data_IF_860106077518
#
_entry.id   IF_860106077518
#
_cell.length_a   1.000
_cell.length_b   1.000
_cell.length_c   1.000
_cell.angle_alpha   90.00
_cell.angle_beta   90.00
_cell.angle_gamma   90.00
#
_symmetry.space_group_name_H-M   'P 1'
#
loop_
_entity.id
_entity.type
_entity.pdbx_description
1 polymer ?
#
# COMPACT_ATOMS: atom_id res chain seq x y z
N UNK A 1 -15.18 -3.90 7.02
CA UNK A 1 -14.55 -3.58 5.65
C UNK A 1 -13.84 -2.78 5.38
N UNK A 2 -11.95 -3.31 5.30
CA UNK A 2 -11.09 -2.34 5.44
C UNK A 2 -10.52 -2.03 4.29
N UNK A 3 -9.77 -2.43 3.45
CA UNK A 3 -8.90 -1.86 1.94
C UNK A 3 -9.15 -3.36 1.20
N UNK A 4 -9.51 -3.66 0.00
CA UNK A 4 -9.13 -4.58 -0.78
C UNK A 4 -8.39 -3.91 -1.95
N UNK A 5 -7.31 -4.37 -2.33
CA UNK A 5 -6.58 -3.84 -3.34
C UNK A 5 -6.33 -5.26 -4.40
N UNK A 6 -6.65 -4.50 -5.87
CA UNK A 6 -6.65 -5.87 -6.85
C UNK A 6 -6.36 -5.11 -8.17
N UNK A 7 -6.18 -5.68 -9.01
CA UNK A 7 -5.93 -5.45 -10.20
C UNK A 7 -7.07 -5.20 -11.26
N UNK A 8 -7.43 -4.34 -11.91
CA UNK A 8 -8.60 -4.01 -12.32
C UNK A 8 -8.41 -5.14 -13.79
N UNK A 9 -9.83 -5.69 -13.69
CA UNK A 9 -10.08 -6.74 -14.90
C UNK A 9 -10.02 -6.16 -16.14
N UNK A 10 -9.48 -6.86 -16.86
CA UNK A 10 -8.91 -6.79 -18.67
C UNK A 10 -10.06 -6.93 -19.09
N UNK A 11 -10.42 -6.84 -20.39
CA UNK A 11 -11.44 -7.02 -21.30
C UNK A 11 -11.28 -8.77 -21.56
N UNK A 12 -9.81 -9.64 -21.77
CA UNK A 12 -9.43 -10.60 -21.47
C UNK A 12 -8.86 -11.63 -20.56
N UNK A 13 -9.27 -12.74 -19.75
CA UNK A 13 -9.34 -13.20 -18.88
C UNK A 13 -8.02 -13.37 -18.86
N UNK A 14 -6.96 -12.59 -17.57
CA UNK A 14 -5.62 -13.22 -17.11
C UNK A 14 -5.98 -13.88 -15.67
N UNK A 15 -5.44 -15.20 -15.99
CA UNK A 15 -5.85 -16.12 -15.12
C UNK A 15 -4.84 -16.06 -13.53
N UNK A 16 -3.49 -14.90 -14.23
CA UNK A 16 -2.62 -15.01 -13.54
C UNK A 16 -2.87 -14.37 -12.40
N UNK A 17 -3.58 -12.82 -12.78
CA UNK A 17 -3.21 -11.57 -12.37
C UNK A 17 -4.67 -11.09 -11.84
N UNK A 18 -5.74 -11.80 -12.26
CA UNK A 18 -7.23 -11.38 -11.96
C UNK A 18 -7.72 -11.76 -10.37
N UNK A 19 -6.74 -12.64 -10.14
CA UNK A 19 -7.46 -13.51 -8.84
C UNK A 19 -6.17 -13.11 -7.67
N UNK A 20 -4.92 -12.23 -8.03
CA UNK A 20 -4.46 -11.42 -7.03
C UNK A 20 -4.82 -10.11 -6.24
N UNK A 21 -4.77 -10.71 -4.95
CA UNK A 21 -5.95 -9.66 -3.96
C UNK A 21 -4.53 -9.30 -2.94
N UNK A 22 -4.94 -8.37 -2.40
CA UNK A 22 -4.37 -7.89 -0.83
C UNK A 22 -5.27 -7.11 0.07
N UNK A 23 -6.07 -8.01 0.86
CA UNK A 23 -7.12 -7.49 1.74
C UNK A 23 -6.60 -7.51 3.21
N UNK A 24 -7.34 -6.01 3.77
CA UNK A 24 -7.24 -5.51 4.90
C UNK A 24 -8.00 -5.38 5.75
N UNK A 25 -8.22 -6.42 6.96
CA UNK A 25 -9.06 -5.75 8.01
C UNK A 25 -8.88 -4.47 8.51
N UNK A 26 -9.72 -3.71 8.94
CA UNK A 26 -9.38 -2.13 9.75
C UNK A 26 -8.13 -1.93 10.52
N UNK A 27 -8.19 -2.99 11.71
CA UNK A 27 -7.10 -2.89 12.82
C UNK A 27 -6.06 -3.06 11.89
N UNK A 28 -5.92 -3.70 10.89
CA UNK A 28 -4.79 -4.40 10.39
C UNK A 28 -4.09 -3.31 9.34
N UNK A 29 -5.14 -2.81 8.99
CA UNK A 29 -4.65 -1.80 7.98
C UNK A 29 -4.19 -0.45 8.79
N UNK A 30 -4.96 -0.10 9.61
CA UNK A 30 -4.88 0.73 10.70
C UNK A 30 -3.08 0.25 11.22
N UNK A 31 -2.67 -0.81 11.72
CA UNK A 31 -1.46 -1.08 11.92
C UNK A 31 -0.33 -1.22 10.91
N UNK A 32 -0.83 -1.47 9.42
CA UNK A 32 0.32 -1.22 8.65
C UNK A 32 0.82 0.06 7.98
N UNK A 33 -0.64 0.94 8.25
CA UNK A 33 -0.47 2.44 7.77
C UNK A 33 0.77 2.61 8.32
N UNK A 34 0.55 2.48 10.28
CA UNK A 34 1.78 3.22 11.27
C UNK A 34 2.91 2.84 10.64
N UNK A 35 3.04 1.35 10.31
CA UNK A 35 4.57 1.21 10.05
C UNK A 35 4.94 1.91 8.44
N UNK A 36 4.17 1.97 7.47
CA UNK A 36 4.83 2.55 6.38
C UNK A 36 4.77 3.93 6.37
N UNK A 37 4.24 4.94 7.46
CA UNK A 37 4.39 5.82 8.09
C UNK A 37 5.73 6.03 8.16
N UNK A 38 6.19 5.46 9.55
CA UNK A 38 7.81 5.75 9.86
C UNK A 38 8.71 5.58 8.55
N UNK A 39 8.27 4.48 8.17
CA UNK A 39 9.30 4.18 7.19
C UNK A 39 9.70 5.84 5.94
N UNK A 40 8.52 6.41 6.34
CA UNK A 40 8.57 7.66 5.24
C UNK A 40 8.79 8.86 5.87
N UNK A 41 8.88 8.52 7.48
CA UNK A 41 9.27 9.74 8.57
C UNK A 41 7.99 10.55 8.92
N UNK A 42 6.87 10.00 8.34
CA UNK A 42 5.19 10.54 7.91
C UNK A 42 4.74 11.04 9.81
N UNK A 43 4.79 11.73 10.37
CA UNK A 43 3.72 11.47 11.26
C UNK A 43 2.17 11.60 11.26
N UNK A 44 1.90 10.46 11.14
CA UNK A 44 0.80 9.58 10.67
C UNK A 44 -0.67 10.72 10.97
N UNK A 45 0.03 10.75 12.70
CA UNK A 45 -1.38 11.18 13.48
C UNK A 45 -1.51 12.52 13.45
N UNK A 46 -0.66 13.69 12.77
CA UNK A 46 -0.95 15.13 12.32
C UNK A 46 -1.32 15.09 10.74
N UNK A 47 -2.13 13.87 10.37
CA UNK A 47 -2.46 13.77 8.87
C UNK A 47 -4.38 13.49 8.92
N UNK A 48 -4.73 14.13 7.98
CA UNK A 48 -6.11 14.18 7.62
C UNK A 48 -6.75 12.53 7.49
N UNK A 49 -7.68 12.08 8.46
CA UNK A 49 -8.17 10.64 7.93
C UNK A 49 -7.51 9.82 9.11
N UNK A 50 -6.18 10.31 10.13
CA UNK A 50 -5.64 9.29 10.91
C UNK A 50 -5.28 10.40 11.98
N UNK A 51 -6.38 11.39 13.03
CA UNK A 51 -6.67 11.94 13.91
C UNK A 51 -6.06 13.09 13.73
N UNK A 52 -5.66 13.80 12.83
CA UNK A 52 -4.94 15.35 12.80
C UNK A 52 -5.69 15.97 11.13
N UNK A 53 -5.68 17.17 10.86
CA UNK A 53 -5.71 17.71 9.15
C UNK A 53 -4.96 18.31 8.61
N UNK A 54 -3.70 17.68 8.51
CA UNK A 54 -2.72 18.07 7.84
C UNK A 54 -3.05 16.99 6.49
N UNK A 55 -3.17 17.67 5.18
CA UNK A 55 -3.45 17.19 4.27
C UNK A 55 -2.22 16.93 3.40
N UNK A 56 -2.53 15.53 2.57
CA UNK A 56 -2.02 14.46 1.94
C UNK A 56 -1.55 15.06 0.58
N UNK A 57 -1.38 16.15 0.21
CA UNK A 57 -1.12 17.14 -1.04
C UNK A 57 0.27 17.45 -0.63
N UNK A 58 0.47 17.38 0.27
CA UNK A 58 2.08 18.02 1.05
C UNK A 58 3.21 17.23 0.78
N UNK A 59 2.61 16.15 1.01
CA UNK A 59 3.58 14.79 1.07
C UNK A 59 3.80 14.36 -0.01
N UNK A 60 5.48 14.17 -0.08
CA UNK A 60 6.01 14.01 -1.28
C UNK A 60 6.63 12.45 -1.35
N UNK A 61 5.53 11.62 -1.20
CA UNK A 61 5.86 10.28 -1.22
C UNK A 61 5.35 9.41 -2.25
N UNK A 62 6.00 8.49 -2.41
CA UNK A 62 5.17 7.25 -3.60
C UNK A 62 4.10 6.41 -3.10
N UNK A 63 3.96 6.46 -1.44
CA UNK A 63 2.96 5.13 -1.17
C UNK A 63 1.94 6.17 -0.50
N UNK A 64 1.56 7.07 -0.98
CA UNK A 64 0.80 8.75 -0.49
C UNK A 64 -0.65 7.83 -1.18
N UNK A 65 -0.92 6.90 -2.03
CA UNK A 65 -2.04 6.14 -2.31
C UNK A 65 -3.11 5.21 -1.53
N UNK A 66 -1.95 4.49 -0.81
CA UNK A 66 -1.71 3.60 0.62
C UNK A 66 -2.56 4.53 2.04
N UNK A 67 -2.38 5.75 1.72
CA UNK A 67 -2.77 6.63 3.07
C UNK A 67 -4.02 7.58 2.55
N UNK A 68 -4.29 7.60 1.43
CA UNK A 68 -5.27 8.74 1.17
C UNK A 68 -6.08 8.11 -0.39
N UNK A 69 -6.99 7.44 0.44
CA UNK A 69 -7.65 6.75 -0.53
C UNK A 69 -8.32 7.54 -2.33
N UNK A 70 -8.26 8.97 -1.87
CA UNK A 70 -8.68 9.96 -2.53
C UNK A 70 -7.50 10.22 -3.79
N UNK A 71 -6.58 9.84 -4.01
CA UNK A 71 -5.62 9.86 -4.61
C UNK A 71 -5.90 8.35 -5.77
N UNK A 72 -7.03 7.43 -5.27
CA UNK A 72 -7.48 6.54 -6.71
C UNK A 72 -8.95 7.87 -7.36
N UNK A 73 -8.23 8.33 -8.17
CA UNK A 73 -9.02 9.40 -8.34
C UNK A 73 -10.55 7.70 -9.25
N UNK A 74 -11.98 8.26 -8.90
CA UNK A 74 -12.65 7.15 -9.79
C UNK A 74 -12.03 6.00 -9.34
N UNK A 75 -11.76 5.84 -7.88
CA UNK A 75 -11.54 3.90 -7.71
C UNK A 75 -10.14 3.44 -8.41
N UNK A 76 -9.41 4.12 -9.11
CA UNK A 76 -8.32 3.49 -9.54
C UNK A 76 -7.57 4.47 -9.76
N UNK A 77 -5.90 3.45 -9.98
CA UNK A 77 -4.75 4.25 -9.81
C UNK A 77 -3.84 3.24 -11.32
N UNK A 78 -3.58 4.38 -11.87
CA UNK A 78 -2.77 4.02 -13.41
C UNK A 78 -1.65 3.36 -13.27
N UNK A 79 -1.78 2.01 -14.36
CA UNK A 79 -0.10 1.40 -14.06
C UNK A 79 1.14 2.42 -13.91
N UNK A 80 0.92 3.64 -14.61
CA UNK A 80 2.42 4.17 -14.47
C UNK A 80 2.54 4.54 -13.04
N UNK A 81 1.47 4.77 -12.19
CA UNK A 81 1.28 5.58 -10.48
C UNK A 81 1.93 4.36 -10.12
N UNK A 82 1.54 3.23 -10.41
CA UNK A 82 2.48 1.53 -9.52
C UNK A 82 3.91 1.54 -9.64
N UNK A 83 4.07 2.22 -10.27
CA UNK A 83 5.34 1.69 -10.91
C UNK A 83 6.90 2.50 -9.50
N UNK A 84 6.30 3.65 -9.43
CA UNK A 84 6.93 4.69 -7.83
C UNK A 84 6.76 4.25 -6.36
N UNK A 85 5.23 3.68 -6.83
CA UNK A 85 4.92 3.02 -5.15
C UNK A 85 5.38 1.40 -5.06
N UNK A 86 5.10 0.44 -5.78
CA UNK A 86 6.36 -0.99 -6.52
C UNK A 86 7.41 -0.87 -5.97
N UNK A 87 8.57 0.45 -6.48
CA UNK A 87 9.45 0.35 -6.20
C UNK A 87 9.50 0.72 -4.33
N UNK A 88 9.22 1.45 -3.71
CA UNK A 88 9.44 1.88 -2.72
C UNK A 88 8.70 0.31 -1.72
N UNK A 89 7.69 0.26 -1.82
CA UNK A 89 7.49 -1.02 -1.55
C UNK A 89 8.72 -2.26 -1.13
N UNK A 90 9.11 -2.69 -2.25
CA UNK A 90 10.18 -3.49 -2.23
C UNK A 90 11.43 -2.98 -1.24
N UNK A 91 11.43 -1.73 -1.36
CA UNK A 91 12.77 -1.14 -0.77
C UNK A 91 12.40 -1.52 0.95
N UNK A 92 11.31 -1.07 1.27
CA UNK A 92 10.78 -1.28 2.42
C UNK A 92 10.81 -2.78 2.88
N UNK A 93 10.27 -3.71 2.12
CA UNK A 93 10.20 -5.27 2.40
C UNK A 93 11.64 -5.78 2.43
N UNK A 94 12.69 -5.85 1.54
CA UNK A 94 14.37 -5.60 1.80
C UNK A 94 14.48 -5.48 2.82
N UNK A 95 14.08 -4.25 3.61
CA UNK A 95 14.59 -3.69 5.20
C UNK A 95 14.01 -4.50 5.78
N UNK A 96 12.98 -4.74 6.06
CA UNK A 96 12.17 -5.71 6.52
C UNK A 96 12.19 -7.22 6.94
N UNK A 97 12.80 -7.61 5.66
CA UNK A 97 13.28 -9.04 5.57
C UNK A 97 14.40 -9.14 6.16
N UNK A 98 15.30 -7.94 6.45
CA UNK A 98 16.57 -8.20 7.49
C UNK A 98 16.50 -7.62 8.77
N UNK A 99 15.20 -7.35 9.50
CA UNK A 99 14.82 -7.07 10.48
C UNK A 99 14.96 -5.50 10.90
N UNK A 100 14.93 -4.75 9.72
CA UNK A 100 15.04 -3.02 9.83
C UNK A 100 13.88 -2.69 9.84
N UNK A 101 13.08 -2.06 10.68
CA UNK A 101 11.83 -1.33 10.60
C UNK A 101 11.77 -0.40 11.13
N UNK A 102 11.38 1.04 10.15
CA UNK A 102 10.96 2.51 11.29
C UNK A 102 10.23 2.35 12.25
N UNK A 103 10.28 2.78 13.42
CA UNK A 103 9.60 3.23 14.34
C UNK A 103 9.46 1.70 15.76
N UNK A 104 8.15 2.21 16.41
CA UNK A 104 8.40 1.35 17.37
C UNK A 104 7.62 -0.01 17.57
N UNK A 105 7.22 -0.30 16.75
CA UNK A 105 6.19 -1.13 16.68
C UNK A 105 6.55 -2.92 17.44
N UNK A 106 5.62 -3.68 18.23
CA UNK A 106 5.91 -4.61 18.71
C UNK A 106 6.53 -5.45 18.16
N UNK A 107 6.95 -6.76 18.39
CA UNK A 107 7.41 -7.64 17.53
C UNK A 107 6.63 -8.73 16.43
N UNK A 108 5.84 -8.99 17.06
CA UNK A 108 4.37 -10.10 16.78
C UNK A 108 3.77 -9.01 15.64
N UNK A 109 3.54 -7.93 16.23
CA UNK A 109 3.00 -6.60 14.55
C UNK A 109 3.89 -6.84 13.59
N UNK A 110 5.31 -6.43 13.58
CA UNK A 110 6.35 -6.91 12.44
C UNK A 110 6.16 -7.67 11.58
N UNK A 111 5.73 -9.56 12.23
CA UNK A 111 5.66 -10.34 11.02
C UNK A 111 4.55 -10.10 10.57
N UNK A 112 3.55 -9.68 11.22
CA UNK A 112 2.52 -10.06 10.17
C UNK A 112 1.99 -8.96 9.32
N UNK A 113 2.83 -7.99 9.27
CA UNK A 113 3.09 -6.62 8.36
C UNK A 113 3.85 -7.19 7.26
N UNK A 114 4.99 -7.88 7.84
CA UNK A 114 6.36 -8.18 6.74
C UNK A 114 4.80 -9.31 4.99
N UNK A 115 4.42 -10.09 5.58
CA UNK A 115 3.65 -10.95 4.81
C UNK A 115 2.36 -10.19 3.89
N UNK A 116 1.85 -9.03 4.49
CA UNK A 116 1.24 -8.24 4.59
C UNK A 116 1.75 -7.15 2.93
N UNK A 117 2.70 -7.08 3.87
CA UNK A 117 4.10 -5.92 2.50
C UNK A 117 4.18 -6.44 1.48
N UNK A 118 4.88 -8.12 1.27
CA UNK A 118 5.04 -8.80 0.56
C UNK A 118 3.57 -9.21 -0.69
N UNK A 119 2.42 -9.40 0.08
CA UNK A 119 1.07 -9.79 -1.12
C UNK A 119 0.87 -8.13 -1.55
N UNK A 120 0.94 -7.24 -0.82
CA UNK A 120 0.65 -5.39 -1.58
C UNK A 120 1.47 -5.47 -2.51
N UNK A 121 2.93 -6.00 -2.70
CA UNK A 121 3.89 -5.78 -3.29
C UNK A 121 3.23 -6.18 -4.67
N UNK A 122 3.32 -7.86 -4.59
CA UNK A 122 2.68 -8.68 -5.27
C UNK A 122 1.77 -7.96 -6.17
N UNK A 123 0.44 -7.54 -5.61
CA UNK A 123 -0.46 -7.04 -6.17
C UNK A 123 -0.26 -5.35 -7.25
N UNK A 124 0.90 -4.67 -6.32
CA UNK A 124 1.40 -3.48 -7.19
C UNK A 124 2.29 -3.78 -8.30
N UNK A 125 2.82 -5.16 -8.01
CA UNK A 125 3.59 -5.43 -9.34
C UNK A 125 2.79 -5.79 -10.83
N UNK A 126 1.71 -6.71 -10.32
CA UNK A 126 0.65 -7.01 -11.49
C UNK A 126 -0.18 -5.66 -11.96
N UNK A 127 -0.50 -4.90 -11.63
CA UNK A 127 -0.72 -3.77 -12.22
C UNK A 127 0.54 -3.04 -13.10
N UNK A 128 1.94 -3.14 -12.73
CA UNK A 128 2.60 -2.48 -13.91
C UNK A 128 3.06 -3.77 -14.92
N UNK A 129 2.76 -4.79 -14.59
CA UNK A 129 3.39 -5.89 -15.50
C UNK A 129 1.94 -5.90 -16.70
N UNK A 130 0.51 -5.70 -16.30
CA UNK A 130 -0.11 -6.03 -16.94
C UNK A 130 -0.61 -4.68 -17.59
N UNK A 131 -0.09 -3.54 -17.56
CA UNK A 131 -0.29 -2.27 -17.77
C UNK A 131 -1.89 -1.96 -17.13
N UNK A 132 -2.50 -2.55 -16.12
CA UNK A 132 -3.63 -2.33 -15.65
C UNK A 132 -3.49 -1.43 -14.82
N UNK A 133 -5.15 -0.66 -14.28
CA UNK A 133 -4.98 -0.07 -13.06
C UNK A 133 -4.81 -0.81 -11.45
N UNK A 134 -4.52 -0.05 -10.92
CA UNK A 134 -4.53 -1.05 -9.16
C UNK A 134 -5.99 -0.09 -8.64
N UNK A 135 -6.83 -1.16 -8.31
CA UNK A 135 -8.43 -0.99 -7.77
C UNK A 135 -8.22 -1.11 -6.40
N UNK A 136 -8.83 -0.10 -5.45
CA UNK A 136 -9.07 0.17 -4.40
C UNK A 136 -10.44 0.38 -3.58
N UNK A 137 -11.40 -1.35 -2.99
CA UNK A 137 -12.68 -1.14 -2.48
C UNK A 137 -13.04 -1.39 -0.59
#
# INVERSE_FOLDING_TARGET
MGAIYRVDRGVEPDWLHDDLVAEFGWAHLHAFNRLLAAEEGIDLTTMAGYGGTSPWRDIGTSLKPLFDLDAFKSGKLPAQECVAMHSRLNEILSAWLRGSYAGTAESEMRFDQLATLENLAVVVGACIETGRALTVE
#
